data_IF_777576473905
#
_entry.id   IF_777576473905
#
_cell.length_a   1.000
_cell.length_b   1.000
_cell.length_c   1.000
_cell.angle_alpha   90.00
_cell.angle_beta   90.00
_cell.angle_gamma   90.00
#
_symmetry.space_group_name_H-M   'P 1'
#
loop_
_entity.id
_entity.type
_entity.pdbx_description
1 polymer ?
#
# COMPACT_ATOMS: atom_id res chain seq x y z
N UNK A 1 -1.44 -21.06 20.95
CA UNK A 1 -1.39 -20.40 19.44
C UNK A 1 0.23 -19.78 19.89
N UNK A 2 1.29 -20.22 18.73
CA UNK A 2 2.86 -18.93 18.94
C UNK A 2 2.43 -17.87 19.00
N UNK A 3 3.26 -17.41 19.51
CA UNK A 3 3.71 -15.88 19.20
C UNK A 3 3.51 -15.18 18.06
N UNK A 4 4.25 -16.04 17.38
CA UNK A 4 4.10 -15.15 15.76
C UNK A 4 2.96 -15.26 14.97
N UNK A 5 2.11 -16.50 15.31
CA UNK A 5 1.07 -16.51 14.92
C UNK A 5 -0.16 -15.38 15.58
N UNK A 6 -0.19 -15.26 16.39
CA UNK A 6 -0.93 -14.16 17.31
C UNK A 6 -0.27 -12.51 16.98
N UNK A 7 0.58 -12.60 16.81
CA UNK A 7 1.57 -11.21 15.82
C UNK A 7 0.81 -11.16 14.91
N UNK A 8 0.80 -11.85 13.76
CA UNK A 8 0.37 -12.05 12.68
C UNK A 8 -1.18 -11.54 12.59
N UNK A 9 -2.00 -12.39 13.39
CA UNK A 9 -3.36 -12.34 13.47
C UNK A 9 -4.02 -10.74 13.98
N UNK A 10 -3.03 -10.14 15.15
CA UNK A 10 -3.55 -8.90 15.80
C UNK A 10 -3.22 -7.82 15.36
N UNK A 11 -1.77 -8.33 14.32
CA UNK A 11 -1.02 -6.81 13.62
C UNK A 11 -2.16 -6.84 12.41
N UNK A 12 -2.28 -7.72 11.59
CA UNK A 12 -3.04 -8.09 10.16
C UNK A 12 -4.09 -6.98 10.61
N UNK A 13 -4.94 -7.37 12.09
CA UNK A 13 -6.76 -6.93 12.44
C UNK A 13 -5.90 -5.52 12.69
N UNK A 14 -4.74 -5.01 13.17
CA UNK A 14 -4.96 -3.69 13.30
C UNK A 14 -4.77 -2.97 11.84
N UNK A 15 -3.82 -3.41 11.11
CA UNK A 15 -3.71 -2.62 10.02
C UNK A 15 -4.81 -3.14 9.48
N UNK A 16 -5.65 -4.01 9.44
CA UNK A 16 -7.07 -3.59 8.52
C UNK A 16 -7.83 -2.29 9.08
N UNK A 17 -8.26 -2.28 10.01
CA UNK A 17 -8.80 -1.25 11.43
C UNK A 17 -8.23 -0.34 10.43
N UNK A 18 -7.08 0.08 10.77
CA UNK A 18 -6.24 1.40 10.35
C UNK A 18 -6.37 1.49 8.75
N UNK A 19 -6.12 0.75 7.83
CA UNK A 19 -6.75 1.19 6.22
C UNK A 19 -8.28 1.03 6.35
N UNK A 20 -8.99 0.69 6.44
CA UNK A 20 -10.41 1.09 7.01
C UNK A 20 -10.46 2.29 7.17
N UNK A 21 -10.20 2.80 8.63
CA UNK A 21 -9.88 4.11 8.94
C UNK A 21 -9.69 5.11 8.06
N UNK A 22 -8.85 5.10 7.13
CA UNK A 22 -7.80 5.79 6.39
C UNK A 22 -8.23 5.99 4.77
N UNK A 23 -9.52 4.69 4.64
CA UNK A 23 -10.14 5.03 3.26
C UNK A 23 -11.60 5.55 3.55
N UNK A 24 -12.24 5.61 4.89
CA UNK A 24 -13.36 5.91 5.00
C UNK A 24 -12.93 7.79 4.95
N UNK A 25 -12.10 8.09 5.63
CA UNK A 25 -11.18 9.30 5.80
C UNK A 25 -11.05 10.30 4.41
N UNK A 26 -10.08 8.98 3.95
CA UNK A 26 -9.97 10.04 2.22
C UNK A 26 -11.09 9.76 1.53
N UNK A 27 -12.20 8.69 1.38
CA UNK A 27 -13.64 8.82 0.68
C UNK A 27 -14.78 9.98 1.15
N UNK A 28 -14.43 10.24 2.68
CA UNK A 28 -15.22 11.29 2.79
C UNK A 28 -14.69 12.91 2.53
N UNK A 29 -13.49 13.03 2.65
CA UNK A 29 -13.26 14.50 2.46
C UNK A 29 -12.23 14.63 1.18
N UNK A 30 -11.51 13.81 0.76
CA UNK A 30 -10.63 14.24 -0.11
C UNK A 30 -10.55 13.30 -1.62
N UNK A 31 -11.84 12.28 -1.39
CA UNK A 31 -12.31 11.65 -3.26
C UNK A 31 -12.66 12.61 -4.02
N UNK A 32 -14.05 13.34 -3.50
CA UNK A 32 -14.96 14.21 -4.02
C UNK A 32 -14.22 15.29 -4.78
N UNK A 33 -13.60 15.88 -3.93
CA UNK A 33 -12.41 17.33 -4.54
C UNK A 33 -11.47 17.04 -5.29
N UNK A 34 -10.98 15.81 -4.77
CA UNK A 34 -9.77 15.42 -6.42
C UNK A 34 -10.53 14.95 -7.16
N UNK A 35 -11.65 14.47 -7.53
CA UNK A 35 -11.98 13.89 -8.82
C UNK A 35 -12.81 15.61 -9.51
N UNK A 36 -13.35 16.46 -9.16
CA UNK A 36 -13.52 17.72 -9.02
C UNK A 36 -12.78 18.52 -9.54
N UNK A 37 -11.17 18.25 -9.57
CA UNK A 37 -9.96 19.19 -9.76
C UNK A 37 -9.91 18.21 -10.62
N UNK A 38 -10.00 17.15 -11.22
CA UNK A 38 -9.61 16.10 -11.85
C UNK A 38 -10.44 16.58 -13.15
N UNK A 39 -12.09 16.46 -13.25
CA UNK A 39 -12.48 16.93 -14.27
C UNK A 39 -12.89 18.22 -14.69
N UNK A 40 -12.45 19.08 -13.96
CA UNK A 40 -12.06 21.15 -13.97
C UNK A 40 -11.29 21.02 -14.42
N UNK A 41 -9.75 20.34 -14.58
CA UNK A 41 -8.60 20.75 -14.99
C UNK A 41 -8.93 19.81 -16.74
N UNK A 42 -8.75 19.08 -16.87
CA UNK A 42 -9.49 18.55 -17.99
C UNK A 42 -10.33 19.36 -19.27
N UNK A 43 -11.19 19.47 -18.61
CA UNK A 43 -12.63 20.29 -19.01
C UNK A 43 -11.74 21.88 -19.82
N UNK A 44 -11.15 22.47 -18.90
CA UNK A 44 -10.38 23.46 -19.50
C UNK A 44 -9.31 23.60 -20.34
N UNK A 45 -8.22 22.04 -19.74
CA UNK A 45 -7.82 21.94 -20.88
C UNK A 45 -7.98 21.97 -22.38
N UNK A 46 -9.34 21.24 -22.68
CA UNK A 46 -9.97 21.21 -23.63
C UNK A 46 -10.55 22.26 -24.05
N UNK A 47 -11.47 23.17 -23.71
CA UNK A 47 -11.51 24.25 -23.67
C UNK A 47 -10.56 25.60 -24.57
N UNK A 48 -9.51 25.62 -23.69
CA UNK A 48 -8.58 26.18 -24.12
C UNK A 48 -8.02 25.80 -25.34
N UNK A 49 -7.79 24.22 -25.38
CA UNK A 49 -7.01 23.89 -27.17
C UNK A 49 -8.30 24.62 -28.13
N UNK A 50 -9.59 24.50 -27.89
CA UNK A 50 -10.19 24.35 -29.09
C UNK A 50 -10.42 26.25 -29.06
N UNK A 51 -10.14 27.18 -28.21
CA UNK A 51 -9.53 28.68 -28.46
C UNK A 51 -8.61 28.33 -28.73
N UNK A 52 -7.53 27.69 -29.10
CA UNK A 52 -6.40 28.10 -29.52
C UNK A 52 -4.92 28.38 -28.73
N UNK A 53 -5.76 28.38 -27.43
CA UNK A 53 -4.73 28.93 -26.10
C UNK A 53 -3.89 27.38 -25.81
N UNK A 54 -3.16 27.52 -26.23
CA UNK A 54 -1.77 26.59 -25.77
C UNK A 54 -1.32 26.28 -24.83
N UNK A 55 -0.86 27.85 -24.11
CA UNK A 55 -0.39 27.78 -22.71
C UNK A 55 -1.31 27.91 -21.69
N UNK A 56 -2.59 28.03 -21.83
CA UNK A 56 -3.86 27.73 -20.93
C UNK A 56 -3.59 26.48 -20.74
N UNK A 57 -4.20 25.49 -22.14
CA UNK A 57 -4.34 24.05 -22.57
C UNK A 57 -3.20 23.15 -21.42
N UNK A 58 -1.93 23.18 -21.81
CA UNK A 58 -0.54 23.14 -21.28
C UNK A 58 -0.70 23.41 -19.62
N UNK A 59 -0.98 24.31 -19.21
CA UNK A 59 -1.25 24.51 -17.22
C UNK A 59 -2.14 23.46 -17.22
N UNK A 60 -3.47 23.49 -17.96
CA UNK A 60 -4.46 23.26 -17.18
C UNK A 60 -4.35 21.32 -17.14
N UNK A 61 -3.55 20.74 -18.13
CA UNK A 61 -3.09 19.57 -18.46
C UNK A 61 -2.17 19.29 -17.36
N UNK A 62 -1.19 20.25 -17.08
CA UNK A 62 -0.36 20.02 -15.80
C UNK A 62 -1.08 19.88 -14.50
N UNK A 63 -1.76 20.92 -14.28
CA UNK A 63 -3.29 20.83 -12.84
C UNK A 63 -3.75 19.38 -12.77
N UNK A 64 -4.31 19.13 -14.05
CA UNK A 64 -4.69 17.50 -14.39
C UNK A 64 -4.02 16.49 -13.49
N UNK A 65 -2.43 16.09 -14.15
CA UNK A 65 -1.50 15.75 -14.07
C UNK A 65 -1.26 15.17 -12.26
N UNK A 66 -1.41 16.42 -11.65
CA UNK A 66 -0.91 16.61 -10.18
C UNK A 66 -1.98 16.40 -9.77
N UNK A 67 -3.68 16.62 -9.84
CA UNK A 67 -4.83 16.06 -8.80
C UNK A 67 -4.90 14.52 -9.14
N UNK A 68 -4.77 14.06 -10.45
CA UNK A 68 -4.48 12.76 -10.39
C UNK A 68 -3.39 11.45 -9.77
N UNK A 69 -2.39 12.41 -10.17
CA UNK A 69 -1.27 11.59 -9.40
C UNK A 69 -1.76 11.64 -7.68
N UNK A 70 -1.73 12.48 -6.84
CA UNK A 70 -2.72 12.87 -5.95
C UNK A 70 -3.62 11.55 -5.33
N UNK A 71 -4.58 11.79 -6.40
CA UNK A 71 -5.62 11.12 -5.96
C UNK A 71 -5.46 9.53 -6.02
N UNK A 72 -4.58 9.35 -7.37
CA UNK A 72 -3.73 7.47 -7.64
C UNK A 72 -3.11 7.10 -6.44
N UNK A 73 -2.15 7.82 -5.51
CA UNK A 73 -1.58 7.83 -4.37
C UNK A 73 -2.49 7.19 -3.26
N UNK A 74 -3.32 8.27 -2.95
CA UNK A 74 -4.37 7.79 -2.00
C UNK A 74 -5.35 6.87 -2.23
N UNK A 75 -5.84 6.37 -3.23
CA UNK A 75 -6.21 4.87 -3.95
C UNK A 75 -5.01 3.65 -3.41
N UNK A 76 -3.95 3.98 -4.01
CA UNK A 76 -2.84 2.97 -3.80
C UNK A 76 -2.31 2.68 -1.97
N UNK A 77 -2.47 3.87 -1.56
CA UNK A 77 -2.08 3.54 0.14
C UNK A 77 -3.31 2.65 0.72
N UNK A 78 -4.67 3.38 0.50
CA UNK A 78 -6.07 2.42 1.08
C UNK A 78 -5.69 0.87 0.40
N UNK A 79 -6.11 0.79 -1.21
CA UNK A 79 -5.95 -0.38 -1.44
C UNK A 79 -4.62 -1.37 -0.55
N UNK A 80 -3.59 -1.21 -0.69
CA UNK A 80 -2.08 -1.73 -0.07
C UNK A 80 -2.76 -1.51 1.76
N UNK A 81 -2.64 -1.28 2.31
CA UNK A 81 -3.00 -1.42 3.52
C UNK A 81 -3.99 -2.84 3.92
N UNK A 82 -4.76 -2.70 3.20
CA UNK A 82 -5.98 -3.34 3.67
C UNK A 82 -5.84 -4.89 2.87
N UNK A 83 -5.53 -4.80 1.51
CA UNK A 83 -4.41 -5.78 0.44
C UNK A 83 -3.35 -6.93 1.35
N UNK A 84 -2.71 -5.84 2.26
CA UNK A 84 -1.84 -6.73 3.04
C UNK A 84 -1.92 -7.44 3.77
N UNK A 85 -2.83 -6.39 5.06
CA UNK A 85 -3.36 -7.08 5.88
C UNK A 85 -4.46 -8.35 5.46
N UNK A 86 -4.61 -8.06 4.55
CA UNK A 86 -5.33 -9.90 4.36
C UNK A 86 -4.27 -10.37 3.98
N UNK A 87 -3.47 -10.42 3.84
CA UNK A 87 -2.59 -11.20 3.32
C UNK A 87 -1.78 -11.69 4.46
N UNK A 88 -1.50 -10.90 5.62
CA UNK A 88 -1.35 -11.05 6.89
C UNK A 88 -1.47 -12.01 7.69
N UNK A 89 -2.80 -11.58 7.83
CA UNK A 89 -4.07 -12.43 8.46
C UNK A 89 -4.34 -13.84 7.91
N UNK A 90 -4.37 -14.26 6.78
CA UNK A 90 -4.79 -15.31 6.40
C UNK A 90 -3.46 -15.96 6.63
N UNK A 91 -1.72 -15.59 6.28
CA UNK A 91 -0.94 -16.18 6.84
C UNK A 91 -0.44 -16.71 8.27
N UNK A 92 -1.26 -15.75 8.88
CA UNK A 92 -1.18 -15.80 10.18
C UNK A 92 -2.07 -16.93 10.47
N UNK A 93 -3.14 -17.33 10.05
CA UNK A 93 -4.05 -18.35 10.11
C UNK A 93 -3.26 -19.89 9.96
N UNK A 94 -2.49 -20.03 9.08
CA UNK A 94 -1.52 -21.15 9.11
C UNK A 94 -0.14 -20.68 9.28
N UNK A 95 0.01 -20.23 9.87
CA UNK A 95 1.42 -20.10 10.51
C UNK A 95 2.12 -20.69 11.23
N UNK A 96 1.27 -21.55 11.89
CA UNK A 96 1.84 -22.48 13.30
C UNK A 96 1.96 -23.79 12.19
N UNK A 97 1.71 -24.05 11.17
CA UNK A 97 2.37 -24.80 9.93
C UNK A 97 3.64 -24.96 9.22
N UNK A 98 4.10 -23.76 9.63
CA UNK A 98 5.79 -23.53 8.83
C UNK A 98 6.82 -24.25 9.25
N UNK A 99 7.33 -25.25 8.27
CA UNK A 99 8.83 -25.92 8.83
C UNK A 99 10.25 -25.29 9.05
N UNK A 100 9.77 -24.48 9.95
CA UNK A 100 11.12 -23.84 10.73
C UNK A 100 11.13 -23.60 12.33
N UNK A 101 12.34 -23.22 12.64
CA UNK A 101 12.11 -23.19 14.39
C UNK A 101 11.31 -21.51 15.07
N UNK A 102 11.16 -21.69 15.70
CA UNK A 102 10.61 -20.55 16.53
C UNK A 102 11.04 -19.03 16.09
N UNK A 103 12.27 -19.08 16.54
CA UNK A 103 13.00 -18.12 16.14
C UNK A 103 13.02 -17.32 14.67
N UNK A 104 12.92 -18.38 13.50
CA UNK A 104 12.74 -17.90 12.19
C UNK A 104 11.04 -17.64 11.82
N UNK A 105 10.52 -18.05 12.41
CA UNK A 105 9.04 -17.94 12.26
C UNK A 105 8.90 -16.30 12.53
N UNK A 106 9.32 -16.30 13.95
CA UNK A 106 9.30 -14.98 14.62
C UNK A 106 9.60 -13.57 13.72
N UNK A 107 10.69 -13.91 13.34
CA UNK A 107 11.76 -12.63 12.31
C UNK A 107 10.80 -13.11 10.81
N UNK A 108 9.93 -13.80 10.35
CA UNK A 108 9.35 -14.19 9.36
C UNK A 108 7.85 -12.55 9.35
N UNK A 109 8.10 -13.48 10.92
CA UNK A 109 6.46 -12.83 10.85
C UNK A 109 6.55 -11.15 11.32
N UNK A 110 7.57 -10.65 11.73
CA UNK A 110 8.10 -9.32 12.16
C UNK A 110 8.11 -8.48 10.42
N UNK A 111 9.22 -9.51 9.74
CA UNK A 111 9.47 -8.59 8.18
C UNK A 111 8.12 -8.34 7.55
N UNK A 112 7.12 -9.39 7.63
CA UNK A 112 6.14 -9.40 7.04
C UNK A 112 5.16 -8.47 7.18
N UNK A 113 4.92 -8.38 8.89
CA UNK A 113 4.09 -7.17 9.26
C UNK A 113 4.71 -5.81 9.45
N UNK A 114 5.43 -5.61 9.59
CA UNK A 114 6.41 -4.24 9.56
C UNK A 114 7.09 -3.87 7.82
N UNK A 115 7.01 -4.82 6.78
CA UNK A 115 6.88 -4.14 5.20
C UNK A 115 5.65 -3.93 5.05
N UNK A 116 4.82 -4.81 5.38
CA UNK A 116 2.96 -4.44 5.09
C UNK A 116 2.62 -3.20 5.76
N UNK A 117 3.34 -3.03 6.83
CA UNK A 117 2.86 -1.20 7.89
C UNK A 117 3.51 -0.56 6.95
N UNK A 118 4.85 -0.48 6.48
CA UNK A 118 5.75 0.85 6.30
C UNK A 118 6.03 1.30 4.70
N UNK A 119 4.95 0.08 4.07
CA UNK A 119 4.88 0.00 2.52
C UNK A 119 3.62 0.95 1.96
N UNK A 120 2.82 0.78 2.04
CA UNK A 120 1.48 1.82 2.38
C UNK A 120 1.86 3.10 3.03
N UNK A 121 2.60 2.94 4.14
CA UNK A 121 2.92 4.54 4.70
C UNK A 121 4.12 5.36 3.76
N UNK A 122 4.91 4.78 3.36
CA UNK A 122 5.95 5.32 2.37
C UNK A 122 5.29 5.85 1.20
N UNK A 123 4.62 5.02 0.60
CA UNK A 123 3.34 5.70 -0.49
C UNK A 123 2.64 6.93 0.00
N UNK A 124 1.76 6.71 1.54
CA UNK A 124 1.60 8.05 1.65
C UNK A 124 2.36 9.21 1.87
N UNK A 125 4.03 9.06 2.15
CA UNK A 125 5.25 9.94 2.38
C UNK A 125 4.90 10.47 1.08
N UNK A 126 4.98 9.80 -0.09
CA UNK A 126 4.94 10.21 -1.46
C UNK A 126 4.00 11.37 -2.04
N UNK A 127 2.88 11.04 -1.61
CA UNK A 127 1.81 12.44 -1.14
C UNK A 127 2.26 13.72 -0.72
N UNK A 128 3.24 13.58 0.29
CA UNK A 128 3.68 14.78 1.14
C UNK A 128 4.95 15.78 0.39
N UNK A 129 5.78 14.24 0.31
CA UNK A 129 7.20 14.75 -0.52
C UNK A 129 7.55 14.16 -1.84
N UNK A 130 7.77 14.58 -3.05
CA UNK A 130 7.60 13.56 -4.43
C UNK A 130 9.15 13.14 -4.31
N UNK A 131 9.71 13.01 -3.73
CA UNK A 131 11.43 13.30 -3.01
C UNK A 131 11.74 11.64 -3.38
N UNK A 132 13.03 11.52 -3.40
CA UNK A 132 13.89 10.08 -3.88
C UNK A 132 13.68 9.45 -2.36
N UNK A 133 13.44 9.52 -1.39
CA UNK A 133 13.52 9.03 -0.60
C UNK A 133 12.69 8.18 0.08
N UNK A 134 11.11 9.01 -0.01
CA UNK A 134 9.78 8.04 0.29
C UNK A 134 9.68 7.03 -0.61
N UNK A 135 9.99 7.01 -1.77
CA UNK A 135 10.53 6.06 -3.14
C UNK A 135 10.90 4.73 -2.64
N UNK A 136 12.30 5.62 -1.95
CA UNK A 136 13.71 4.27 -1.40
C UNK A 136 12.94 3.62 -0.07
N UNK A 137 12.02 4.48 0.95
CA UNK A 137 11.59 3.53 2.17
C UNK A 137 10.87 2.98 1.55
N UNK A 138 9.90 2.94 0.07
CA UNK A 138 8.77 2.33 -0.21
C UNK A 138 9.22 1.07 -0.97
N UNK A 139 10.48 1.29 -1.80
CA UNK A 139 10.98 0.04 -2.20
C UNK A 139 11.77 -0.66 -1.63
N UNK A 140 12.35 -0.59 -0.53
CA UNK A 140 12.54 -1.45 0.61
C UNK A 140 11.71 -2.19 0.92
N UNK A 141 10.68 -1.39 2.00
CA UNK A 141 9.85 -2.09 2.42
C UNK A 141 8.91 -3.34 2.01
N UNK A 142 8.64 -2.91 0.41
CA UNK A 142 8.10 -3.86 -0.59
C UNK A 142 9.05 -5.06 -0.77
N UNK A 143 10.32 -4.69 -0.68
CA UNK A 143 11.32 -5.74 -0.91
C UNK A 143 11.47 -6.56 0.40
N UNK A 144 10.95 -6.44 1.30
CA UNK A 144 10.87 -7.00 2.96
C UNK A 144 9.69 -7.88 2.51
N UNK A 145 8.47 -6.58 2.35
CA UNK A 145 7.42 -8.07 2.03
C UNK A 145 7.57 -9.32 1.08
N UNK A 146 8.35 -8.71 0.20
CA UNK A 146 8.38 -9.67 -0.53
C UNK A 146 9.56 -11.03 -0.19
N UNK A 147 10.67 -10.51 0.63
CA UNK A 147 11.27 -12.05 0.84
C UNK A 147 10.72 -12.31 2.31
N UNK A 148 10.01 -11.76 2.95
CA UNK A 148 9.10 -12.44 3.84
C UNK A 148 8.20 -13.54 3.23
N UNK A 149 7.43 -13.01 2.02
CA UNK A 149 6.29 -14.63 1.66
C UNK A 149 7.32 -15.35 1.14
N UNK A 150 8.12 -14.77 0.40
CA UNK A 150 9.06 -15.82 -0.15
C UNK A 150 9.58 -17.05 0.83
N UNK A 151 10.07 -16.37 2.04
CA UNK A 151 10.56 -17.16 3.06
C UNK A 151 9.35 -18.61 3.82
N UNK A 152 8.65 -17.28 3.81
CA UNK A 152 6.57 -18.55 4.28
C UNK A 152 6.30 -19.44 3.55
N UNK A 153 6.92 -18.95 2.42
CA UNK A 153 6.39 -20.22 0.83
C UNK A 153 7.29 -21.03 1.13
N UNK A 154 8.58 -20.76 1.04
CA UNK A 154 9.57 -21.87 1.26
C UNK A 154 9.06 -23.20 2.36
N UNK A 155 8.92 -22.02 3.54
CA UNK A 155 8.76 -22.94 4.99
C UNK A 155 7.26 -23.78 4.80
N UNK A 156 6.36 -23.77 4.16
CA UNK A 156 5.18 -24.50 3.85
C UNK A 156 5.52 -25.33 2.90
N UNK A 157 6.30 -25.01 1.82
CA UNK A 157 7.12 -26.50 1.01
C UNK A 157 7.59 -27.19 1.27
N UNK A 158 8.70 -27.06 2.46
CA UNK A 158 9.85 -28.03 3.28
C UNK A 158 8.31 -29.00 3.99
N UNK A 159 7.24 -28.12 5.03
CA UNK A 159 6.39 -28.76 5.99
C UNK A 159 5.54 -30.33 4.78
N UNK A 160 5.67 -29.87 3.55
CA UNK A 160 5.06 -31.23 2.52
C UNK A 160 5.62 -31.90 2.58
N UNK A 161 6.76 -31.85 1.98
CA UNK A 161 7.95 -32.91 1.65
C UNK A 161 8.14 -33.72 2.73
N UNK A 162 7.78 -33.30 3.62
CA UNK A 162 8.53 -33.98 5.13
C UNK A 162 7.27 -35.23 5.38
N UNK A 163 6.24 -34.84 5.14
CA UNK A 163 4.76 -35.70 5.32
C UNK A 163 4.92 -36.67 4.15
#
# INVERSE_FOLDING_TARGET
MSAARRLLILGGLALALWGMSYGLCYALFAEHQALDSIGASLARAFASAANRDVAASQAATEGYRQAKHVYDRQVDIHSHWIGLAMVVLLVGLAFDRLAFGPRARLLLALGLLIGSALFPFAVYLQTLNQGAIPRAIAAGASVLVIASLAGISLGFWKNRSAS
#
